data_IF_462125548617
#
_entry.id   IF_462125548617
#
_cell.length_a   1.000
_cell.length_b   1.000
_cell.length_c   1.000
_cell.angle_alpha   90.00
_cell.angle_beta   90.00
_cell.angle_gamma   90.00
#
_symmetry.space_group_name_H-M   'P 1'
#
loop_
_entity.id
_entity.type
_entity.pdbx_description
1 polymer ?
#
# COMPACT_ATOMS: atom_id res chain seq x y z
N UNK A 1 18.12 -2.75 20.92
CA UNK A 1 17.08 -3.21 20.15
C UNK A 1 16.40 -4.40 20.19
N UNK A 2 15.09 -5.05 20.14
CA UNK A 2 15.12 -6.77 20.64
C UNK A 2 14.60 -6.38 19.06
N UNK A 3 14.72 -7.86 18.32
CA UNK A 3 14.58 -8.42 17.18
C UNK A 3 13.45 -8.32 16.83
N UNK A 4 12.04 -8.02 17.54
CA UNK A 4 10.77 -7.57 17.51
C UNK A 4 10.50 -6.54 17.14
N UNK A 5 11.36 -5.55 18.13
CA UNK A 5 10.92 -3.89 17.34
C UNK A 5 11.19 -3.38 16.24
N UNK A 6 12.80 -4.38 15.70
CA UNK A 6 13.25 -3.61 14.29
C UNK A 6 12.18 -4.45 13.05
N UNK A 7 11.78 -5.78 13.87
CA UNK A 7 10.56 -6.09 12.95
C UNK A 7 9.46 -5.79 12.62
N UNK A 8 8.52 -4.89 13.82
CA UNK A 8 7.75 -3.69 14.03
C UNK A 8 8.33 -2.32 13.30
N UNK A 9 9.29 -2.20 13.71
CA UNK A 9 9.68 -0.82 12.97
C UNK A 9 9.53 -1.05 11.10
N UNK A 10 10.23 -2.19 10.38
CA UNK A 10 10.39 -2.49 9.48
C UNK A 10 9.21 -2.78 8.66
N UNK A 11 8.19 -3.77 8.92
CA UNK A 11 6.22 -3.67 8.68
C UNK A 11 6.02 -2.17 8.83
N UNK A 12 5.69 -0.72 9.73
CA UNK A 12 5.80 0.01 9.89
C UNK A 12 5.51 0.89 8.46
N UNK A 13 7.34 0.38 7.95
CA UNK A 13 7.63 1.05 6.79
C UNK A 13 7.12 0.31 5.64
N UNK A 14 6.86 -0.34 5.49
CA UNK A 14 6.29 -1.76 4.26
C UNK A 14 5.03 -1.43 4.30
N UNK A 15 3.93 -0.68 5.17
CA UNK A 15 2.87 -0.41 5.51
C UNK A 15 2.72 0.81 4.96
N UNK A 16 3.39 1.95 5.25
CA UNK A 16 3.58 3.25 4.63
C UNK A 16 3.89 3.25 3.55
N UNK A 17 4.41 2.43 2.58
CA UNK A 17 4.74 2.01 1.17
C UNK A 17 3.78 1.50 0.13
N UNK A 18 3.08 1.06 1.26
CA UNK A 18 1.83 0.53 0.42
C UNK A 18 0.48 1.57 -0.15
N UNK A 19 0.67 2.90 0.63
CA UNK A 19 -0.39 3.48 0.70
C UNK A 19 0.51 4.75 -0.26
N UNK A 20 1.78 4.98 -0.13
CA UNK A 20 2.82 5.86 -1.20
C UNK A 20 2.59 5.20 -2.43
N UNK A 21 2.55 3.81 -2.26
CA UNK A 21 2.32 3.31 -3.94
C UNK A 21 0.88 3.44 -4.60
N UNK A 22 -0.09 3.10 -3.53
CA UNK A 22 -1.34 3.42 -4.29
C UNK A 22 -1.38 5.04 -4.52
N UNK A 23 -1.37 6.08 -3.54
CA UNK A 23 -1.23 6.99 -4.03
C UNK A 23 -0.68 7.80 -5.63
N UNK A 24 0.52 6.90 -5.50
CA UNK A 24 1.71 7.50 -7.02
C UNK A 24 0.96 6.56 -8.30
N UNK A 25 0.12 5.63 -8.01
CA UNK A 25 -0.46 5.02 -8.92
C UNK A 25 -1.58 5.74 -9.41
N UNK A 26 -2.27 5.64 -8.26
CA UNK A 26 -3.72 6.92 -8.51
C UNK A 26 -3.51 8.03 -9.07
N UNK A 27 -2.19 8.83 -8.88
CA UNK A 27 -2.18 10.16 -9.47
C UNK A 27 -1.73 9.91 -10.82
N UNK A 28 -0.71 9.06 -11.23
CA UNK A 28 -0.56 8.38 -12.92
C UNK A 28 -1.59 8.19 -13.20
N UNK A 29 -2.44 7.39 -13.17
CA UNK A 29 -3.64 7.12 -13.33
C UNK A 29 -4.52 8.09 -13.93
N UNK A 30 -4.67 8.91 -12.77
CA UNK A 30 -5.71 10.29 -13.45
C UNK A 30 -4.90 11.57 -14.14
N UNK A 31 -3.18 11.04 -14.38
CA UNK A 31 -3.03 12.19 -15.29
C UNK A 31 -2.73 11.47 -16.38
N UNK A 32 -3.08 9.95 -16.98
CA UNK A 32 -3.07 9.25 -18.39
C UNK A 32 -4.46 9.42 -18.56
N UNK A 33 -5.67 9.07 -17.76
CA UNK A 33 -7.11 9.61 -18.04
C UNK A 33 -7.05 11.24 -18.54
N UNK A 34 -7.09 12.25 -17.88
CA UNK A 34 -6.57 12.90 -18.19
C UNK A 34 -6.51 13.72 -19.74
N UNK A 35 -5.72 12.55 -20.68
CA UNK A 35 -5.05 13.03 -21.73
C UNK A 35 -5.91 11.82 -22.77
N UNK A 36 -7.55 11.19 -22.51
CA UNK A 36 -7.86 10.62 -23.45
C UNK A 36 -8.28 9.24 -23.14
N UNK A 37 -7.18 8.37 -22.27
CA UNK A 37 -6.98 7.07 -22.48
C UNK A 37 -8.15 6.59 -21.93
N UNK A 38 -9.15 6.00 -22.72
CA UNK A 38 -10.38 4.58 -21.75
C UNK A 38 -9.42 3.89 -21.75
N UNK A 39 -9.30 3.43 -20.29
CA UNK A 39 -9.24 1.69 -19.87
C UNK A 39 -7.96 1.50 -18.52
N UNK A 40 -7.15 2.76 -18.58
CA UNK A 40 -6.45 3.16 -17.58
C UNK A 40 -6.96 3.03 -16.11
N UNK A 41 -7.99 3.56 -15.78
CA UNK A 41 -8.43 3.59 -14.44
C UNK A 41 -9.20 2.24 -14.20
N UNK A 42 -9.33 1.39 -14.77
CA UNK A 42 -9.60 -0.10 -14.26
C UNK A 42 -8.51 -1.08 -14.11
N UNK A 43 -7.16 -0.56 -14.99
CA UNK A 43 -6.38 -1.07 -14.03
C UNK A 43 -5.83 -0.67 -13.40
N UNK A 44 -5.56 0.61 -12.77
CA UNK A 44 -5.03 1.66 -11.40
C UNK A 44 -6.29 1.13 -10.41
N UNK A 45 -7.49 0.83 -10.27
CA UNK A 45 -8.38 -0.13 -9.53
C UNK A 45 -7.89 -1.45 -9.06
N UNK A 46 -7.58 -1.98 -9.96
CA UNK A 46 -6.99 -3.37 -9.15
C UNK A 46 -5.54 -3.23 -8.69
N UNK A 47 -5.00 -2.21 -8.73
CA UNK A 47 -3.57 -2.83 -8.52
C UNK A 47 -3.73 -1.26 -7.15
N UNK A 48 -4.48 -0.43 -6.82
CA UNK A 48 -5.06 -0.23 -5.55
C UNK A 48 -5.49 -0.85 -4.62
N UNK A 49 -6.61 -1.95 -4.73
CA UNK A 49 -7.01 -3.02 -4.02
C UNK A 49 -5.99 -3.77 -3.78
N UNK A 50 -5.40 -4.27 -5.06
CA UNK A 50 -4.37 -4.92 -4.22
C UNK A 50 -3.34 -4.36 -3.09
N UNK A 51 -3.07 -3.45 -3.50
CA UNK A 51 -1.89 -2.43 -2.19
C UNK A 51 -2.95 -2.39 -0.81
N UNK A 52 -4.23 -2.18 -1.09
CA UNK A 52 -5.46 -2.00 0.38
C UNK A 52 -5.15 -3.52 0.79
N UNK A 53 -5.04 -4.71 0.18
CA UNK A 53 -5.20 -5.68 0.85
C UNK A 53 -4.19 -5.98 1.42
N UNK A 54 -2.70 -5.58 0.95
CA UNK A 54 -1.41 -5.76 1.59
C UNK A 54 -1.34 -5.02 2.37
N UNK A 55 -1.61 -4.18 2.49
CA UNK A 55 -1.57 -3.11 3.69
C UNK A 55 -2.52 -3.16 5.05
N UNK A 56 -3.76 -3.94 4.90
CA UNK A 56 -4.41 -4.68 5.70
C UNK A 56 -3.79 -6.16 6.54
N UNK A 57 -3.05 -6.58 5.51
CA UNK A 57 -2.33 -7.99 6.02
C UNK A 57 -1.06 -7.64 7.04
N UNK A 58 -0.28 -6.40 6.57
CA UNK A 58 0.58 -5.87 7.04
C UNK A 58 0.35 -5.14 8.06
N UNK A 59 -1.10 -4.22 8.59
CA UNK A 59 -1.73 -3.82 9.79
C UNK A 59 -1.59 -4.63 10.65
N UNK A 60 -2.55 -5.81 10.52
CA UNK A 60 -2.90 -7.06 10.67
C UNK A 60 -1.68 -7.76 11.74
N UNK A 61 -0.38 -7.47 11.07
CA UNK A 61 0.53 -8.33 11.37
C UNK A 61 1.31 -7.96 12.11
N UNK A 62 1.45 -6.22 12.64
CA UNK A 62 2.09 -5.13 13.48
C UNK A 62 0.88 -4.86 14.51
N UNK A 63 -0.12 -5.26 14.54
CA UNK A 63 -1.12 -5.62 15.51
C UNK A 63 -0.82 -6.67 16.26
N UNK A 64 -0.82 -7.62 15.67
CA UNK A 64 -0.39 -9.17 16.28
C UNK A 64 1.11 -9.30 17.02
N UNK A 65 1.77 -8.39 16.73
CA UNK A 65 3.15 -8.08 17.57
C UNK A 65 3.14 -7.26 18.42
N UNK A 66 2.31 -6.00 18.93
CA UNK A 66 1.84 -5.44 20.25
C UNK A 66 1.26 -5.93 20.82
N UNK A 67 0.41 -7.16 20.60
CA UNK A 67 -0.15 -8.00 21.54
C UNK A 67 0.97 -9.70 22.08
N UNK A 68 1.88 -9.26 21.66
CA UNK A 68 3.04 -10.73 22.15
C UNK A 68 3.62 -10.00 23.29
#
# INVERSE_FOLDING_TARGET
MSADSQLHDVLEKLHENQLALADAIESIGMWIDQRGSTGVSSHVLGAIATLDLNAECIRNGIESLKNQ
#
